data_IF_458225022154
#
_entry.id   IF_458225022154
#
_cell.length_a   1.000
_cell.length_b   1.000
_cell.length_c   1.000
_cell.angle_alpha   90.00
_cell.angle_beta   90.00
_cell.angle_gamma   90.00
#
_symmetry.space_group_name_H-M   'P 1'
#
loop_
_entity.id
_entity.type
_entity.pdbx_description
1 polymer ?
#
# COMPACT_ATOMS: atom_id res chain seq x y z
N UNK A 1 -45.44 -21.56 6.67
CA UNK A 1 -43.83 -21.70 6.15
C UNK A 1 -43.68 -19.89 6.13
N UNK A 2 -44.69 -19.17 5.77
CA UNK A 2 -45.05 -17.85 5.99
C UNK A 2 -44.18 -16.61 6.67
N UNK A 3 -44.27 -17.33 8.11
CA UNK A 3 -44.27 -16.94 9.30
C UNK A 3 -42.50 -16.51 9.41
N UNK A 4 -42.09 -17.53 8.97
CA UNK A 4 -40.75 -17.05 9.29
C UNK A 4 -39.88 -16.21 8.51
N UNK A 5 -39.83 -16.54 7.13
CA UNK A 5 -39.36 -14.95 6.41
C UNK A 5 -39.65 -13.58 6.69
N UNK A 6 -40.70 -13.43 7.18
CA UNK A 6 -41.14 -11.85 7.77
C UNK A 6 -40.20 -11.93 9.08
N UNK A 7 -40.25 -12.50 9.76
CA UNK A 7 -39.36 -12.60 10.93
C UNK A 7 -37.72 -12.43 11.00
N UNK A 8 -37.37 -13.13 9.95
CA UNK A 8 -35.74 -12.68 9.29
C UNK A 8 -35.16 -11.52 9.06
N UNK A 9 -36.41 -10.82 7.86
CA UNK A 9 -36.52 -9.76 7.51
C UNK A 9 -36.50 -8.59 8.79
N UNK A 10 -37.12 -8.42 9.12
CA UNK A 10 -37.84 -7.39 10.13
C UNK A 10 -36.39 -7.17 11.52
N UNK A 11 -36.15 -8.17 11.60
CA UNK A 11 -34.67 -8.62 12.22
C UNK A 11 -33.39 -8.11 11.89
N UNK A 12 -33.33 -8.14 10.49
CA UNK A 12 -32.38 -7.46 9.50
C UNK A 12 -32.09 -6.46 9.43
N UNK A 13 -33.26 -5.86 9.19
CA UNK A 13 -33.95 -4.14 8.95
C UNK A 13 -33.57 -3.60 10.09
N UNK A 14 -33.71 -4.21 10.90
CA UNK A 14 -33.55 -3.18 12.61
C UNK A 14 -31.99 -2.95 12.90
N UNK A 15 -31.31 -4.46 12.82
CA UNK A 15 -29.91 -4.54 12.62
C UNK A 15 -29.21 -3.31 11.84
N UNK A 16 -29.88 -3.18 10.69
CA UNK A 16 -29.12 -2.45 9.86
C UNK A 16 -29.07 -0.96 10.08
N UNK A 17 -30.43 -0.63 10.57
CA UNK A 17 -31.31 0.75 11.05
C UNK A 17 -30.02 0.89 12.80
N UNK A 18 -29.99 -0.10 13.58
CA UNK A 18 -29.04 0.43 14.89
C UNK A 18 -27.38 0.88 14.32
N UNK A 19 -26.99 -0.05 13.05
CA UNK A 19 -25.69 0.11 12.81
C UNK A 19 -25.38 1.81 12.27
N UNK A 20 -26.25 1.86 11.26
CA UNK A 20 -26.62 3.64 10.57
C UNK A 20 -26.77 3.93 11.41
N UNK A 21 -27.62 4.29 12.55
CA UNK A 21 -27.57 4.94 13.50
C UNK A 21 -26.62 5.48 14.36
N UNK A 22 -25.53 4.47 14.42
CA UNK A 22 -24.16 4.99 15.16
C UNK A 22 -23.54 5.26 14.12
N UNK A 23 -23.42 5.07 13.25
CA UNK A 23 -21.94 5.54 12.04
C UNK A 23 -22.65 7.28 11.77
N UNK A 24 -24.25 7.61 11.31
CA UNK A 24 -25.10 8.74 10.98
C UNK A 24 -24.50 9.49 12.71
N UNK A 25 -23.48 9.68 12.95
CA UNK A 25 -22.49 10.45 13.74
C UNK A 25 -21.43 11.33 13.33
N UNK A 26 -20.80 11.99 14.09
CA UNK A 26 -19.50 12.83 13.70
C UNK A 26 -18.34 11.61 14.08
N UNK A 27 -17.16 11.12 13.46
CA UNK A 27 -16.08 10.32 13.74
C UNK A 27 -15.83 9.96 15.09
N UNK A 28 -15.43 11.25 16.11
CA UNK A 28 -15.07 10.67 17.08
C UNK A 28 -16.77 10.01 17.51
N UNK A 29 -17.42 10.02 17.42
CA UNK A 29 -18.86 9.73 18.13
C UNK A 29 -18.37 8.06 17.99
N UNK A 30 -18.27 7.70 16.43
CA UNK A 30 -18.42 6.18 16.27
C UNK A 30 -18.25 5.23 17.19
N UNK A 31 -18.94 3.91 16.74
CA UNK A 31 -18.66 2.60 18.06
C UNK A 31 -16.78 2.75 17.96
N UNK A 32 -17.03 2.24 18.95
CA UNK A 32 -14.72 2.17 19.75
C UNK A 32 -14.26 1.15 18.15
N UNK A 33 -13.32 1.51 18.56
CA UNK A 33 -12.34 0.87 17.30
C UNK A 33 -12.27 -0.41 18.15
N UNK A 34 -11.12 -1.31 17.71
CA UNK A 34 -10.13 -2.71 18.37
C UNK A 34 -8.99 -1.75 19.24
N UNK A 35 -9.07 -2.21 20.43
CA UNK A 35 -8.42 -1.95 21.52
C UNK A 35 -6.89 -1.68 21.11
N UNK A 36 -6.52 -2.26 19.76
CA UNK A 36 -5.09 -2.58 19.85
C UNK A 36 -4.08 -1.60 18.55
N UNK A 37 -5.71 -0.98 17.76
CA UNK A 37 -5.37 0.22 17.09
C UNK A 37 -4.77 1.67 17.92
N UNK A 38 -3.93 1.76 17.33
CA UNK A 38 -3.23 3.47 17.84
C UNK A 38 -4.48 4.98 17.50
N UNK A 39 -4.96 4.56 15.75
CA UNK A 39 -5.59 5.13 15.49
C UNK A 39 -6.63 4.63 14.80
N UNK A 40 -7.55 5.70 14.37
CA UNK A 40 -8.84 5.17 13.31
C UNK A 40 -7.97 5.22 12.19
N UNK A 41 -9.13 4.77 10.71
CA UNK A 41 -8.65 5.22 9.73
C UNK A 41 -9.44 6.62 9.04
N UNK A 42 -8.64 6.86 8.56
CA UNK A 42 -8.96 8.87 8.16
C UNK A 42 -8.94 8.87 6.83
N UNK A 43 -9.85 9.95 6.35
CA UNK A 43 -9.71 10.28 5.02
C UNK A 43 -8.39 10.51 4.77
N UNK A 44 -8.07 10.82 3.04
CA UNK A 44 -6.97 11.54 2.75
C UNK A 44 -6.85 12.76 3.10
N UNK A 45 -5.61 13.45 3.86
CA UNK A 45 -5.64 15.00 3.41
C UNK A 45 -6.01 15.69 2.20
N UNK A 46 -5.70 16.78 2.06
CA UNK A 46 -5.26 18.06 0.99
C UNK A 46 -4.15 16.80 0.27
N UNK A 47 -4.27 17.06 -1.04
CA UNK A 47 -2.83 17.01 -1.75
C UNK A 47 -1.97 18.13 -1.59
N UNK A 48 -0.46 17.91 -1.26
CA UNK A 48 0.46 19.13 -1.49
C UNK A 48 0.36 19.78 -2.35
N UNK A 49 1.26 21.36 -2.38
CA UNK A 49 1.60 22.08 -3.50
C UNK A 49 3.07 21.36 -4.04
N UNK A 50 3.02 21.21 -5.47
CA UNK A 50 4.24 21.17 -6.41
C UNK A 50 4.69 22.19 -6.73
N UNK A 51 5.77 22.09 -7.40
CA UNK A 51 6.61 22.71 -8.43
C UNK A 51 6.14 22.38 -9.69
N UNK A 52 5.39 23.12 -10.53
CA UNK A 52 5.14 22.35 -12.00
C UNK A 52 6.26 21.62 -12.83
N UNK A 53 7.01 22.90 -12.87
CA UNK A 53 8.26 22.52 -14.11
C UNK A 53 9.00 21.65 -13.49
N UNK A 54 9.08 21.74 -12.25
CA UNK A 54 10.09 20.73 -11.50
C UNK A 54 9.28 18.99 -11.87
N UNK A 55 8.12 19.11 -11.22
CA UNK A 55 6.81 17.89 -11.27
C UNK A 55 6.71 17.37 -13.09
N UNK A 56 6.89 18.12 -13.77
CA UNK A 56 6.75 18.10 -15.30
C UNK A 56 8.47 17.26 -15.29
N UNK A 57 9.22 17.59 -15.27
CA UNK A 57 10.63 17.27 -15.76
C UNK A 57 10.67 16.05 -14.99
N UNK A 58 10.54 15.36 -13.71
CA UNK A 58 10.25 14.22 -13.12
C UNK A 58 8.94 13.22 -13.61
N UNK A 59 8.40 14.13 -14.03
CA UNK A 59 7.03 13.47 -14.93
C UNK A 59 7.96 12.70 -16.18
N UNK A 60 8.45 13.33 -17.02
CA UNK A 60 9.68 13.05 -18.00
C UNK A 60 10.56 12.37 -17.72
N UNK A 61 11.35 12.27 -16.91
CA UNK A 61 12.52 11.52 -16.70
C UNK A 61 11.84 10.19 -15.99
N UNK A 62 10.82 9.97 -14.68
CA UNK A 62 9.62 8.42 -14.92
C UNK A 62 9.29 7.79 -15.83
N UNK A 63 8.98 8.45 -17.31
CA UNK A 63 8.40 7.39 -18.47
C UNK A 63 9.89 7.69 -19.28
N UNK A 64 11.44 8.16 -18.93
CA UNK A 64 12.02 7.69 -19.76
C UNK A 64 12.71 6.43 -20.01
N UNK A 65 13.15 5.83 -20.83
CA UNK A 65 13.61 4.63 -20.50
C UNK A 65 15.26 4.18 -20.97
N UNK A 66 15.69 5.57 -21.69
CA UNK A 66 17.00 5.86 -21.52
C UNK A 66 18.06 6.27 -20.70
N UNK A 67 16.96 6.13 -19.20
CA UNK A 67 17.97 6.01 -18.19
C UNK A 67 18.14 4.92 -17.52
N UNK A 68 17.67 3.78 -18.22
CA UNK A 68 18.22 2.52 -17.47
C UNK A 68 19.70 2.46 -18.88
N UNK A 69 20.39 1.52 -17.89
CA UNK A 69 21.76 0.83 -19.00
C UNK A 69 21.21 0.27 -20.21
N UNK A 70 20.39 -0.56 -20.46
CA UNK A 70 20.31 -1.06 -21.62
C UNK A 70 18.96 0.08 -22.30
N UNK A 71 18.17 1.20 -21.82
CA UNK A 71 17.84 1.89 -22.23
C UNK A 71 16.31 1.47 -22.85
N UNK A 72 16.06 0.27 -22.17
CA UNK A 72 14.67 -0.22 -22.25
C UNK A 72 13.47 -0.05 -21.21
N UNK A 73 13.99 0.19 -19.89
CA UNK A 73 13.38 0.02 -18.84
C UNK A 73 13.39 1.63 -18.20
N UNK A 74 12.00 1.92 -17.58
CA UNK A 74 11.68 3.10 -17.08
C UNK A 74 11.24 3.05 -15.67
N UNK A 75 10.99 4.06 -14.98
CA UNK A 75 10.48 3.51 -13.47
C UNK A 75 9.14 3.21 -14.10
N UNK A 76 8.20 4.03 -14.98
CA UNK A 76 7.10 3.09 -15.48
C UNK A 76 6.69 2.36 -16.13
N UNK A 77 8.11 1.11 -16.22
CA UNK A 77 7.77 -0.14 -16.75
C UNK A 77 7.21 -0.97 -15.54
N UNK A 78 7.53 -0.39 -14.08
CA UNK A 78 7.17 -1.15 -12.67
C UNK A 78 6.31 -0.89 -12.24
N UNK A 79 6.16 1.09 -12.63
CA UNK A 79 5.28 1.51 -11.87
C UNK A 79 4.18 1.90 -12.55
N UNK A 80 3.04 0.74 -13.06
CA UNK A 80 2.07 1.26 -14.34
C UNK A 80 0.78 2.83 -13.70
N UNK A 81 0.92 3.49 -14.92
CA UNK A 81 -0.08 4.36 -14.63
C UNK A 81 -1.69 3.49 -14.29
N UNK A 82 -1.70 2.76 -15.47
CA UNK A 82 -2.99 1.81 -15.43
C UNK A 82 -3.94 1.03 -14.76
N UNK A 83 -2.39 0.57 -13.71
CA UNK A 83 -2.85 0.12 -12.51
C UNK A 83 -2.38 0.16 -10.95
N UNK A 84 -2.63 1.31 -10.99
CA UNK A 84 -2.42 2.68 -9.75
C UNK A 84 -0.85 2.67 -9.70
N UNK A 85 -0.22 2.73 -10.48
CA UNK A 85 1.19 2.72 -10.25
C UNK A 85 1.74 1.65 -9.33
N UNK A 86 1.31 0.84 -9.64
CA UNK A 86 1.70 -0.63 -9.79
C UNK A 86 2.22 -1.51 -10.58
N UNK A 87 3.02 -2.70 -10.19
CA UNK A 87 3.06 -4.00 -11.51
C UNK A 87 2.08 -4.96 -11.24
N UNK A 88 1.23 -5.49 -12.27
CA UNK A 88 0.40 -6.71 -12.43
C UNK A 88 0.93 -7.89 -12.47
N UNK A 89 2.47 -7.78 -12.59
CA UNK A 89 2.83 -8.99 -12.17
C UNK A 89 3.04 -9.55 -10.89
N UNK A 90 3.83 -10.85 -10.59
CA UNK A 90 4.22 -10.76 -9.27
C UNK A 90 5.40 -10.35 -9.07
N UNK A 91 6.33 -10.25 -9.37
CA UNK A 91 7.31 -9.20 -9.66
C UNK A 91 7.52 -8.80 -11.04
N UNK A 92 8.27 -7.47 -10.98
CA UNK A 92 8.61 -6.27 -11.88
C UNK A 92 9.71 -7.17 -12.70
N UNK A 93 9.92 -7.08 -13.91
CA UNK A 93 11.27 -7.32 -14.92
C UNK A 93 11.68 -6.38 -15.38
N UNK A 94 13.17 -6.11 -14.91
CA UNK A 94 14.28 -5.01 -15.28
C UNK A 94 15.32 -5.51 -16.35
N UNK A 95 16.13 -4.85 -16.36
CA UNK A 95 16.97 -5.25 -17.60
C UNK A 95 17.42 -6.87 -18.06
N UNK A 96 17.53 -6.92 -19.52
CA UNK A 96 17.97 -8.07 -19.58
C UNK A 96 17.31 -9.25 -19.38
N UNK A 97 15.70 -8.92 -18.98
CA UNK A 97 14.86 -9.64 -18.31
C UNK A 97 14.79 -10.45 -16.98
N UNK A 98 15.86 -9.58 -16.15
CA UNK A 98 15.86 -9.91 -14.95
C UNK A 98 14.33 -9.62 -13.75
N UNK A 99 14.30 -11.19 -12.90
CA UNK A 99 13.02 -10.73 -12.19
C UNK A 99 13.36 -9.85 -10.93
N UNK A 100 12.32 -9.02 -10.61
CA UNK A 100 13.34 -8.41 -9.26
C UNK A 100 12.65 -9.61 -7.92
N UNK A 101 13.15 -9.57 -7.22
CA UNK A 101 12.99 -10.03 -5.62
C UNK A 101 11.14 -9.85 -4.61
N UNK A 102 10.61 -8.69 -5.10
CA UNK A 102 9.87 -8.28 -4.15
C UNK A 102 8.83 -7.53 -5.14
N UNK A 103 7.40 -7.68 -4.90
CA UNK A 103 6.36 -7.20 -6.01
C UNK A 103 6.75 -5.41 -5.48
N UNK A 104 6.41 -4.72 -6.48
CA UNK A 104 6.51 -3.23 -6.92
C UNK A 104 5.35 -2.41 -6.00
N UNK A 105 5.55 -2.10 -5.10
CA UNK A 105 4.24 -1.53 -4.04
C UNK A 105 3.40 -0.14 -5.13
N UNK A 106 2.19 -0.31 -5.40
CA UNK A 106 1.79 1.58 -6.09
C UNK A 106 2.53 2.70 -5.15
N UNK A 107 2.29 3.74 -5.92
CA UNK A 107 3.18 4.82 -5.86
C UNK A 107 1.87 5.88 -5.43
N UNK A 108 0.40 5.53 -5.62
CA UNK A 108 -0.87 6.37 -5.28
C UNK A 108 -0.31 7.01 -3.92
N UNK A 109 -0.40 8.45 -3.56
CA UNK A 109 -0.31 8.94 -2.03
C UNK A 109 0.99 8.45 -1.49
N UNK A 110 2.42 8.03 -2.38
CA UNK A 110 3.51 7.64 -2.01
C UNK A 110 4.07 9.16 -0.90
N UNK A 111 3.89 9.94 -1.23
CA UNK A 111 4.30 11.37 -0.20
C UNK A 111 3.96 11.45 1.20
N UNK A 112 2.70 10.65 1.54
CA UNK A 112 2.35 10.32 2.91
C UNK A 112 3.32 9.19 3.57
N UNK A 113 4.33 8.27 2.93
CA UNK A 113 4.94 7.66 3.99
C UNK A 113 5.99 7.98 4.66
N UNK A 114 6.34 7.63 5.67
CA UNK A 114 7.34 8.30 6.23
C UNK A 114 8.61 7.38 5.89
N UNK A 115 8.39 6.25 5.46
CA UNK A 115 9.06 4.95 5.21
C UNK A 115 9.03 4.66 4.16
N UNK A 116 9.63 4.36 3.34
CA UNK A 116 9.73 3.61 1.67
C UNK A 116 10.34 2.42 1.86
N UNK A 117 10.31 1.10 0.61
CA UNK A 117 10.10 -0.03 0.50
C UNK A 117 9.89 -0.97 1.58
N UNK A 118 9.57 -2.12 0.96
CA UNK A 118 9.27 -3.23 1.83
C UNK A 118 9.34 -3.72 3.04
N UNK A 119 11.00 -3.12 3.25
CA UNK A 119 11.74 -2.95 4.82
C UNK A 119 12.26 -1.68 5.02
N UNK A 120 11.89 -0.49 4.83
CA UNK A 120 12.19 0.63 5.21
C UNK A 120 13.20 0.92 5.09
N UNK A 121 14.04 0.92 3.90
CA UNK A 121 15.39 1.11 4.21
C UNK A 121 15.80 2.44 3.73
N UNK A 122 14.67 2.98 3.34
CA UNK A 122 14.78 4.87 2.52
C UNK A 122 13.49 5.66 3.59
N UNK A 123 14.01 6.66 3.67
CA UNK A 123 12.52 7.51 4.58
C UNK A 123 12.42 8.86 3.27
N UNK A 124 13.10 9.05 2.34
CA UNK A 124 12.72 10.33 1.14
C UNK A 124 12.74 9.73 0.12
N UNK A 125 12.08 10.19 -0.69
CA UNK A 125 11.24 9.61 -2.36
C UNK A 125 12.86 10.17 -3.18
N UNK A 126 13.47 11.33 -2.98
CA UNK A 126 14.77 11.88 -3.62
C UNK A 126 15.86 10.46 -3.50
N UNK A 127 15.80 9.87 -2.35
CA UNK A 127 17.25 8.90 -1.80
C UNK A 127 16.97 7.75 -2.63
N UNK A 128 15.67 7.50 -2.73
CA UNK A 128 14.58 6.14 -2.85
C UNK A 128 15.07 5.53 -4.09
N UNK A 129 14.77 7.34 -5.08
CA UNK A 129 15.02 7.05 -6.62
C UNK A 129 16.36 6.12 -7.26
N UNK A 130 17.70 6.50 -6.36
CA UNK A 130 18.97 6.02 -6.06
C UNK A 130 19.03 4.44 -6.38
N UNK A 131 18.38 3.50 -5.39
CA UNK A 131 17.98 2.23 -5.69
C UNK A 131 17.85 1.69 -6.91
N UNK A 132 16.63 1.70 -7.11
CA UNK A 132 15.97 1.19 -8.54
C UNK A 132 16.87 1.53 -9.98
N UNK A 133 17.39 2.73 -9.39
CA UNK A 133 18.47 3.28 -11.01
C UNK A 133 19.70 2.48 -10.89
N UNK A 134 20.22 2.27 -9.55
CA UNK A 134 21.52 1.31 -9.57
C UNK A 134 21.31 0.01 -9.77
N UNK A 135 20.25 -0.42 -9.12
CA UNK A 135 19.78 -1.64 -9.17
C UNK A 135 20.32 -2.82 -10.10
N UNK A 136 21.19 -3.79 -10.20
CA UNK A 136 21.42 -4.69 -11.73
C UNK A 136 20.74 -5.24 -12.11
N UNK A 137 19.07 -6.04 -10.94
CA UNK A 137 18.45 -6.57 -12.16
C UNK A 137 17.00 -5.74 -12.30
N UNK A 138 17.26 -4.28 -12.13
CA UNK A 138 16.26 -3.50 -12.18
C UNK A 138 16.64 -2.56 -13.57
N UNK A 139 17.28 -1.12 -13.32
CA UNK A 139 18.12 -0.35 -13.85
C UNK A 139 19.31 -0.41 -14.53
N UNK A 140 19.66 -0.65 -13.73
CA UNK A 140 21.29 -0.97 -14.11
C UNK A 140 22.34 -0.29 -14.30
N UNK A 141 21.67 1.24 -13.93
CA UNK A 141 22.59 2.66 -14.46
C UNK A 141 23.13 2.99 -13.51
N UNK A 142 24.13 4.19 -13.83
CA UNK A 142 24.68 5.54 -12.67
C UNK A 142 24.04 6.13 -12.73
N UNK A 143 24.15 7.10 -11.94
CA UNK A 143 23.96 8.68 -11.98
C UNK A 143 24.37 8.83 -12.90
N UNK A 144 25.50 8.78 -13.07
CA UNK A 144 26.87 9.76 -13.93
C UNK A 144 25.58 9.36 -15.97
N UNK A 145 25.55 8.39 -15.49
CA UNK A 145 24.47 7.57 -16.89
C UNK A 145 23.42 8.55 -17.50
N UNK A 146 22.20 8.51 -16.02
CA UNK A 146 21.44 9.11 -16.46
C UNK A 146 21.40 10.66 -16.38
N UNK A 147 22.24 10.99 -16.04
CA UNK A 147 22.89 13.15 -16.38
C UNK A 147 23.19 13.43 -17.59
N UNK A 148 24.32 12.35 -18.26
CA UNK A 148 24.53 11.87 -19.79
C UNK A 148 23.40 12.28 -20.47
N UNK A 149 22.29 11.08 -20.19
CA UNK A 149 20.81 11.26 -20.90
C UNK A 149 20.41 12.22 -20.98
N UNK A 150 20.14 13.25 -20.07
CA UNK A 150 20.01 14.49 -19.93
C UNK A 150 20.10 15.74 -20.32
N UNK A 151 21.73 15.67 -20.89
CA UNK A 151 22.45 16.40 -21.64
C UNK A 151 22.48 16.15 -23.04
N UNK A 152 22.37 15.04 -23.42
CA UNK A 152 22.69 14.37 -24.51
C UNK A 152 21.43 14.49 -25.53
N UNK A 153 19.59 14.16 -24.57
CA UNK A 153 18.54 14.20 -25.75
C UNK A 153 18.02 15.95 -25.50
N UNK A 154 17.64 15.95 -26.20
CA UNK A 154 16.87 17.41 -26.59
C UNK A 154 15.72 17.55 -25.43
N UNK A 155 14.60 16.76 -26.03
CA UNK A 155 13.36 16.80 -24.98
C UNK A 155 14.00 16.61 -23.40
N UNK A 156 14.67 15.78 -22.83
CA UNK A 156 15.18 16.16 -21.26
C UNK A 156 16.06 17.60 -21.13
N UNK A 157 16.88 17.67 -21.94
CA UNK A 157 17.39 19.25 -21.57
C UNK A 157 16.69 20.32 -21.89
N UNK A 158 15.60 20.09 -22.28
CA UNK A 158 15.12 21.19 -22.37
C UNK A 158 13.91 21.61 -21.36
N UNK A 159 13.48 20.53 -21.21
CA UNK A 159 12.46 19.97 -19.88
C UNK A 159 13.51 20.80 -18.24
N UNK A 160 14.69 19.88 -18.22
CA UNK A 160 15.64 20.34 -17.38
C UNK A 160 15.58 21.99 -17.25
N UNK A 161 16.50 22.77 -18.85
CA UNK A 161 16.71 24.40 -18.73
C UNK A 161 14.72 24.87 -18.19
N UNK A 162 14.06 24.23 -18.65
CA UNK A 162 12.98 24.88 -17.78
C UNK A 162 12.23 24.88 -16.42
N UNK A 163 12.75 23.69 -15.95
CA UNK A 163 12.91 23.23 -14.08
C UNK A 163 14.16 24.22 -13.29
N UNK A 164 15.18 23.89 -14.23
CA UNK A 164 16.28 24.74 -13.51
C UNK A 164 16.80 25.17 -14.83
N UNK A 165 16.77 26.60 -15.01
CA UNK A 165 17.69 27.81 -15.82
C UNK A 165 18.86 27.50 -15.88
N UNK A 166 19.55 27.52 -14.75
CA UNK A 166 20.71 28.37 -15.00
C UNK A 166 21.87 26.93 -14.13
N UNK A 167 21.40 25.81 -14.15
CA UNK A 167 21.43 24.38 -13.05
C UNK A 167 22.18 23.55 -14.12
N UNK A 168 23.80 23.31 -13.94
CA UNK A 168 24.06 22.21 -14.66
C UNK A 168 23.42 20.44 -13.56
N UNK A 169 23.22 19.91 -15.14
CA UNK A 169 22.73 18.53 -14.63
C UNK A 169 23.19 18.03 -13.64
N UNK A 170 22.18 17.47 -12.74
CA UNK A 170 23.20 16.81 -11.69
C UNK A 170 22.38 15.98 -11.29
N UNK A 171 22.31 14.39 -10.31
CA UNK A 171 21.55 13.39 -10.16
C UNK A 171 20.55 14.27 -9.12
N UNK A 172 21.65 14.42 -7.88
CA UNK A 172 20.35 15.08 -6.73
C UNK A 172 19.49 15.95 -7.25
N UNK A 173 19.24 16.62 -7.79
CA UNK A 173 18.81 17.25 -8.81
C UNK A 173 17.32 16.78 -9.73
N UNK A 174 17.85 15.57 -9.97
CA UNK A 174 16.93 14.43 -10.93
C UNK A 174 16.02 14.23 -9.88
N UNK A 175 16.65 13.54 -9.09
CA UNK A 175 15.82 12.85 -8.29
C UNK A 175 14.77 13.87 -7.34
N UNK A 176 15.10 15.27 -6.67
CA UNK A 176 14.11 15.66 -6.47
C UNK A 176 13.01 16.40 -7.40
N UNK A 177 13.23 16.35 -9.10
CA UNK A 177 11.99 16.23 -9.90
C UNK A 177 11.44 14.94 -9.85
N UNK A 178 11.80 14.05 -10.10
CA UNK A 178 11.43 12.64 -9.59
C UNK A 178 10.48 12.43 -8.53
N UNK A 179 11.11 13.10 -6.86
CA UNK A 179 10.29 12.73 -5.75
C UNK A 179 9.08 14.22 -6.12
N UNK A 180 8.68 15.39 -6.37
CA UNK A 180 8.39 16.26 -6.95
C UNK A 180 7.02 15.00 -7.89
N UNK A 181 7.77 15.07 -8.92
CA UNK A 181 6.34 13.91 -9.66
C UNK A 181 5.77 13.01 -8.83
N UNK A 182 5.87 12.44 -8.07
CA UNK A 182 5.72 11.01 -7.19
C UNK A 182 4.84 11.62 -6.04
N UNK A 183 5.20 13.03 -5.67
CA UNK A 183 4.36 14.07 -4.44
C UNK A 183 2.79 14.24 -5.61
N UNK A 184 2.68 14.35 -6.70
CA UNK A 184 1.58 14.28 -7.70
C UNK A 184 0.46 13.12 -7.71
N UNK A 185 1.25 12.02 -7.15
CA UNK A 185 0.52 11.01 -7.45
C UNK A 185 -0.64 10.53 -6.68
N UNK A 186 -1.60 11.33 -6.40
CA UNK A 186 -2.89 11.08 -5.74
C UNK A 186 -3.86 10.10 -6.26
N UNK A 187 -4.42 9.35 -5.07
CA UNK A 187 -5.15 8.15 -5.44
C UNK A 187 -6.72 9.32 -5.58
N UNK A 188 -7.68 8.84 -6.49
CA UNK A 188 -9.13 9.47 -5.89
C UNK A 188 -9.77 9.49 -4.78
N UNK A 189 -10.60 10.54 -4.04
CA UNK A 189 -11.10 9.74 -3.02
C UNK A 189 -12.03 8.36 -3.49
N UNK A 190 -12.13 7.66 -1.87
CA UNK A 190 -12.80 6.10 -2.06
C UNK A 190 -14.21 6.99 -1.23
N UNK A 191 -15.11 5.59 -1.48
CA UNK A 191 -16.64 5.79 -1.17
C UNK A 191 -16.21 6.28 0.53
N UNK A 192 -15.05 5.66 1.23
CA UNK A 192 -15.22 5.74 2.65
C UNK A 192 -14.84 7.50 2.95
N UNK A 193 -13.73 7.72 2.09
CA UNK A 193 -13.47 9.46 1.89
C UNK A 193 -14.83 10.57 1.96
N UNK A 194 -15.77 10.08 0.99
CA UNK A 194 -16.90 10.51 0.85
C UNK A 194 -17.40 10.43 2.08
N UNK A 195 -18.08 9.39 2.57
CA UNK A 195 -18.63 8.47 3.61
C UNK A 195 -18.04 9.46 5.12
N UNK A 196 -16.89 9.66 5.12
CA UNK A 196 -15.96 10.05 6.57
C UNK A 196 -16.53 11.61 6.39
N UNK A 197 -16.22 12.49 5.62
CA UNK A 197 -16.71 13.95 5.38
C UNK A 197 -17.56 14.28 5.75
N UNK A 198 -18.71 13.94 4.85
CA UNK A 198 -20.05 14.06 4.95
C UNK A 198 -20.38 13.60 6.82
N UNK A 199 -19.70 13.09 7.28
CA UNK A 199 -20.35 12.90 8.60
C UNK A 199 -19.95 13.24 9.05
N UNK A 200 -18.39 13.68 9.00
CA UNK A 200 -17.69 15.10 9.77
C UNK A 200 -18.23 15.83 9.95
N UNK A 201 -19.10 16.85 8.60
CA UNK A 201 -19.78 18.06 8.35
C UNK A 201 -21.22 17.36 8.71
N UNK A 202 -21.75 16.72 9.03
CA UNK A 202 -23.34 16.43 10.14
C UNK A 202 -24.28 16.30 8.50
N UNK A 203 -23.55 15.98 7.68
CA UNK A 203 -24.42 15.79 6.18
C UNK A 203 -25.07 14.60 6.12
N UNK A 204 -25.83 14.12 7.07
CA UNK A 204 -26.03 12.95 7.11
C UNK A 204 -26.67 11.88 6.22
N UNK A 205 -27.27 12.80 5.31
CA UNK A 205 -28.18 12.27 4.33
C UNK A 205 -27.16 12.08 3.11
N UNK A 206 -26.27 12.91 3.03
CA UNK A 206 -25.36 12.51 1.87
C UNK A 206 -24.02 11.42 2.54
N UNK A 207 -23.51 11.03 3.80
CA UNK A 207 -23.11 10.63 4.22
C UNK A 207 -23.77 8.50 3.82
N UNK A 208 -24.92 8.52 4.83
CA UNK A 208 -25.98 7.50 4.27
C UNK A 208 -25.87 6.89 2.64
N UNK A 209 -25.54 8.03 1.75
CA UNK A 209 -25.30 7.47 -0.17
C UNK A 209 -24.23 7.14 -0.29
N UNK A 210 -23.46 7.29 0.33
CA UNK A 210 -21.88 7.20 0.15
C UNK A 210 -21.41 5.89 0.30
N UNK A 211 -21.89 4.93 1.32
CA UNK A 211 -21.76 3.45 1.27
C UNK A 211 -23.51 2.78 1.29
N UNK A 212 -23.19 1.60 0.80
CA UNK A 212 -23.92 0.40 1.01
C UNK A 212 -24.63 0.36 2.74
N UNK A 213 -25.40 -0.40 2.61
CA UNK A 213 -25.62 -1.66 4.44
C UNK A 213 -24.65 -2.32 4.66
N UNK A 214 -23.92 -3.08 3.38
CA UNK A 214 -23.38 -3.96 3.09
C UNK A 214 -21.60 -3.71 3.40
N UNK A 215 -20.92 -2.74 2.84
CA UNK A 215 -20.14 -1.41 2.88
C UNK A 215 -19.88 -1.15 4.06
N UNK A 216 -20.74 -0.61 4.80
CA UNK A 216 -21.11 0.13 6.23
C UNK A 216 -20.64 -1.06 7.44
N UNK A 217 -21.16 -2.14 7.21
CA UNK A 217 -21.11 -3.46 7.86
C UNK A 217 -19.60 -3.99 7.82
N UNK A 218 -18.88 -3.87 6.79
CA UNK A 218 -17.78 -4.13 6.67
C UNK A 218 -16.94 -3.61 7.11
N UNK A 219 -16.70 -2.08 6.69
CA UNK A 219 -16.19 -1.10 7.40
C UNK A 219 -16.07 -1.13 8.92
N UNK A 220 -17.40 -1.68 10.03
CA UNK A 220 -17.72 -1.85 11.06
C UNK A 220 -16.58 -3.23 11.41
N UNK A 221 -17.19 -4.05 10.71
CA UNK A 221 -16.22 -5.36 11.09
C UNK A 221 -14.32 -5.18 10.70
N UNK A 222 -13.77 -4.56 10.21
CA UNK A 222 -12.77 -3.97 9.77
C UNK A 222 -12.20 -3.33 11.30
N UNK A 223 -12.94 -1.95 11.63
CA UNK A 223 -12.46 -1.49 12.51
C UNK A 223 -12.84 -2.09 14.20
N UNK A 224 -13.20 -3.19 13.97
CA UNK A 224 -14.02 -3.77 15.65
C UNK A 224 -13.25 -5.12 15.52
N UNK A 225 -14.22 -6.31 15.19
CA UNK A 225 -13.91 -7.70 15.41
C UNK A 225 -13.33 -8.30 14.35
N UNK A 226 -12.41 -7.97 13.23
CA UNK A 226 -11.83 -7.95 12.42
C UNK A 226 -10.00 -7.65 13.17
N UNK A 227 -10.25 -6.45 13.79
CA UNK A 227 -8.69 -5.64 13.91
C UNK A 227 -7.95 -5.42 13.09
N UNK A 228 -8.33 -5.64 11.46
CA UNK A 228 -7.43 -5.07 10.37
C UNK A 228 -6.91 -3.68 10.80
N UNK A 229 -8.01 -3.11 11.25
CA UNK A 229 -7.31 -1.08 12.18
C UNK A 229 -6.19 -1.46 12.80
N UNK A 230 -5.98 -2.24 13.63
CA UNK A 230 -4.84 -2.82 14.41
C UNK A 230 -3.30 -2.23 13.73
N UNK A 231 -2.93 -2.46 12.57
CA UNK A 231 -2.21 -2.24 11.71
C UNK A 231 -2.33 -1.17 10.36
N UNK A 232 -3.96 -1.11 9.68
CA UNK A 232 -4.46 -0.99 8.76
C UNK A 232 -5.37 -0.08 9.05
N UNK A 233 -4.64 1.41 9.49
CA UNK A 233 -4.89 2.59 10.25
C UNK A 233 -4.15 3.97 9.20
N UNK A 234 -5.47 4.90 9.76
CA UNK A 234 -4.54 6.74 9.49
C UNK A 234 -5.26 6.46 8.14
N UNK A 235 -4.40 7.33 7.20
CA UNK A 235 -4.90 7.98 5.98
C UNK A 235 -4.52 7.23 4.67
N UNK A 236 -3.72 6.39 5.04
CA UNK A 236 -3.16 5.59 4.08
C UNK A 236 -3.40 4.11 4.31
N UNK A 237 -4.71 3.47 5.15
CA UNK A 237 -4.94 2.46 5.79
C UNK A 237 -3.28 1.55 6.11
N UNK A 238 -2.64 1.88 6.75
CA UNK A 238 -1.24 1.67 7.31
C UNK A 238 -1.30 2.47 8.11
N UNK A 239 -0.26 1.34 9.46
CA UNK A 239 0.25 1.98 10.48
C UNK A 239 1.32 2.50 10.47
N UNK A 240 2.17 2.30 8.94
CA UNK A 240 3.29 2.07 8.55
C UNK A 240 4.68 1.82 9.32
N UNK A 241 4.20 0.90 10.18
CA UNK A 241 5.21 -0.02 11.29
C UNK A 241 5.43 -1.43 10.75
N UNK A 242 6.46 -1.77 11.21
CA UNK A 242 6.60 -3.28 11.15
C UNK A 242 6.23 -5.05 11.32
N UNK A 243 5.47 -5.35 10.46
CA UNK A 243 5.04 -6.77 11.30
C UNK A 243 5.14 -7.95 10.23
N UNK A 244 5.55 -9.04 11.38
CA UNK A 244 5.57 -10.45 10.52
C UNK A 244 4.49 -10.75 10.28
N UNK A 245 3.51 -11.36 9.10
CA UNK A 245 2.33 -11.84 9.00
C UNK A 245 2.55 -13.19 8.76
N UNK A 246 3.81 -13.80 9.01
CA UNK A 246 4.09 -15.26 8.45
C UNK A 246 4.86 -15.84 7.48
N UNK A 247 4.73 -14.82 6.21
CA UNK A 247 4.70 -14.79 5.01
C UNK A 247 6.52 -14.83 4.59
N UNK A 248 7.48 -15.15 5.51
CA UNK A 248 8.72 -14.92 5.11
C UNK A 248 9.18 -16.02 4.23
N UNK A 249 9.15 -17.05 4.74
CA UNK A 249 9.19 -18.47 3.40
C UNK A 249 10.60 -18.58 4.35
N UNK A 250 10.99 -18.58 5.29
CA UNK A 250 12.30 -18.72 5.43
C UNK A 250 12.75 -20.44 5.44
N UNK A 251 13.80 -20.91 5.21
CA UNK A 251 14.33 -21.76 4.75
C UNK A 251 13.36 -22.45 3.29
N UNK A 252 13.25 -21.43 2.38
CA UNK A 252 12.45 -22.37 1.67
C UNK A 252 12.45 -21.04 0.30
N UNK A 253 12.00 -21.77 -0.82
CA UNK A 253 11.92 -21.04 -1.97
C UNK A 253 10.92 -19.69 -1.47
N UNK A 254 11.44 -18.61 -1.95
CA UNK A 254 10.71 -16.97 -1.47
C UNK A 254 11.11 -16.50 -0.13
N UNK A 255 12.18 -17.15 0.55
CA UNK A 255 13.06 -16.71 1.43
C UNK A 255 12.83 -15.42 1.89
N UNK A 256 12.42 -14.76 2.19
CA UNK A 256 12.53 -13.34 2.50
C UNK A 256 12.58 -12.83 3.96
N UNK A 257 13.46 -11.85 4.59
CA UNK A 257 13.89 -12.19 5.91
C UNK A 257 13.47 -10.56 6.12
N UNK A 258 13.06 -9.92 5.31
CA UNK A 258 12.25 -8.47 5.34
C UNK A 258 13.02 -7.37 5.96
N UNK A 259 12.77 -6.00 7.30
CA UNK A 259 13.15 -5.65 7.37
C UNK A 259 15.10 -6.14 8.77
N UNK A 260 14.94 -8.01 8.84
CA UNK A 260 16.32 -8.07 9.35
C UNK A 260 17.20 -8.19 8.53
N UNK A 261 17.05 -7.91 7.21
CA UNK A 261 18.45 -7.88 6.29
C UNK A 261 19.06 -6.40 6.69
N UNK A 262 18.19 -5.10 7.31
CA UNK A 262 18.39 -3.98 7.58
C UNK A 262 19.32 -4.37 9.02
N UNK A 263 18.42 -4.62 9.76
CA UNK A 263 18.90 -4.59 11.21
C UNK A 263 19.93 -5.34 11.81
N UNK A 264 19.52 -6.47 11.22
CA UNK A 264 20.44 -7.27 11.59
C UNK A 264 20.13 -8.29 13.36
N UNK A 265 18.40 -7.99 13.32
CA UNK A 265 18.05 -8.26 14.88
C UNK A 265 17.16 -9.10 14.42
N UNK A 266 17.59 -10.07 15.53
CA UNK A 266 16.74 -11.67 15.39
C UNK A 266 15.27 -11.10 15.26
N UNK A 267 14.65 -10.54 16.75
CA UNK A 267 13.34 -9.86 16.54
C UNK A 267 12.88 -8.95 15.41
N UNK A 268 12.96 -9.24 13.87
CA UNK A 268 12.84 -8.06 12.62
C UNK A 268 12.66 -9.34 12.13
N UNK A 269 13.57 -10.18 12.05
CA UNK A 269 12.70 -11.49 10.83
C UNK A 269 11.40 -11.80 10.20
N UNK A 270 11.66 -11.67 9.19
CA UNK A 270 10.41 -11.86 8.67
C UNK A 270 9.37 -10.56 8.61
N UNK A 271 9.69 -9.31 9.26
CA UNK A 271 8.75 -8.56 9.57
C UNK A 271 8.81 -7.16 7.90
N UNK A 272 8.05 -6.77 7.40
CA UNK A 272 7.88 -5.95 6.65
C UNK A 272 6.38 -4.74 6.97
N UNK A 273 6.97 -3.26 6.12
CA UNK A 273 5.92 -2.40 6.46
C UNK A 273 4.22 -2.71 6.30
N UNK A 274 3.83 -2.49 6.99
CA UNK A 274 2.15 -2.38 6.67
C UNK A 274 1.70 -1.90 5.47
N UNK A 275 1.20 -2.66 4.38
CA UNK A 275 0.98 -1.95 3.11
C UNK A 275 0.12 -1.08 3.37
N UNK A 276 -0.67 0.12 2.03
CA UNK A 276 -1.75 0.95 2.08
C UNK A 276 -2.65 -0.52 1.16
N UNK A 277 -3.85 0.10 2.04
CA UNK A 277 -5.06 -0.70 1.62
C UNK A 277 -5.78 0.02 0.60
N UNK A 278 -5.72 1.45 0.28
CA UNK A 278 -6.14 2.47 -0.62
C UNK A 278 -5.88 1.96 -2.00
N UNK A 279 -6.91 1.76 -3.42
CA UNK A 279 -7.29 1.19 -4.26
C UNK A 279 -6.35 0.18 -4.26
N UNK A 280 -6.70 -0.88 -2.81
CA UNK A 280 -6.39 -2.43 -3.29
C UNK A 280 -6.79 -2.70 -4.02
N UNK A 281 -8.25 -2.98 -5.14
CA UNK A 281 -9.11 -3.53 -5.99
C UNK A 281 -8.12 -2.89 -7.37
N UNK A 282 -7.23 -2.43 -7.46
CA UNK A 282 -6.41 -1.96 -8.85
C UNK A 282 -5.03 -2.40 -8.83
N UNK A 283 -4.21 -2.87 -7.77
CA UNK A 283 -3.42 -3.31 -7.03
C UNK A 283 -2.79 -4.36 -7.04
N UNK A 284 -3.02 -5.51 -7.40
CA UNK A 284 -3.03 -6.80 -7.30
C UNK A 284 -2.37 -7.34 -8.40
N UNK A 285 -1.17 -8.36 -7.96
CA UNK A 285 -1.25 -9.12 -6.91
C UNK A 285 -0.53 -8.47 -5.46
N UNK A 286 -0.85 -9.16 -4.61
CA UNK A 286 -0.56 -8.55 -3.39
C UNK A 286 0.69 -9.20 -2.64
N UNK A 287 0.75 -8.65 -1.21
CA UNK A 287 1.94 -8.90 -0.70
C UNK A 287 3.38 -8.86 -1.10
N UNK A 288 4.45 -8.62 0.18
CA UNK A 288 5.82 -8.31 -0.67
C UNK A 288 6.43 -9.00 -1.77
N UNK A 289 5.73 -10.37 -1.37
CA UNK A 289 6.30 -11.27 -3.03
C UNK A 289 5.05 -11.31 -3.81
N UNK A 290 4.17 -11.08 -4.37
CA UNK A 290 3.42 -10.59 -5.42
C UNK A 290 2.14 -12.11 -5.40
N UNK A 291 2.75 -13.33 -3.96
CA UNK A 291 2.08 -14.88 -4.24
C UNK A 291 0.33 -14.36 -4.56
N UNK A 292 -0.30 -13.26 -3.98
CA UNK A 292 -1.58 -13.50 -3.68
C UNK A 292 -2.30 -12.55 -4.62
N UNK A 293 -3.66 -12.97 -5.26
CA UNK A 293 -4.34 -12.55 -6.32
C UNK A 293 -5.80 -13.23 -5.76
N UNK A 294 -5.67 -13.28 -5.04
CA UNK A 294 -7.26 -13.74 -4.30
C UNK A 294 -7.35 -13.06 -2.63
N UNK A 295 -8.02 -11.46 -2.80
CA UNK A 295 -8.59 -11.12 -2.00
C UNK A 295 -9.07 -11.68 -0.37
N UNK A 296 -10.22 -12.93 -1.01
CA UNK A 296 -10.64 -13.69 -0.02
C UNK A 296 -9.64 -14.39 0.77
N UNK A 297 -8.94 -14.92 -0.04
CA UNK A 297 -7.31 -16.03 0.42
C UNK A 297 -7.12 -15.13 1.53
N UNK A 298 -6.75 -13.93 1.30
CA UNK A 298 -5.82 -13.06 2.20
C UNK A 298 -6.74 -12.94 3.38
N UNK A 299 -7.93 -12.47 3.32
CA UNK A 299 -8.98 -12.29 4.18
C UNK A 299 -9.37 -13.52 5.74
N UNK A 300 -8.85 -14.41 5.00
CA UNK A 300 -9.54 -15.96 5.79
C UNK A 300 -7.81 -16.34 6.06
N UNK A 301 -6.75 -16.25 5.50
CA UNK A 301 -5.50 -16.14 6.08
C UNK A 301 -5.47 -15.25 7.52
N UNK A 302 -5.50 -14.08 7.80
CA UNK A 302 -5.64 -12.97 8.63
C UNK A 302 -7.04 -13.84 9.56
N UNK A 303 -8.25 -14.01 9.15
CA UNK A 303 -8.71 -15.18 10.41
C UNK A 303 -8.49 -15.87 10.60
N UNK A 304 -7.09 -16.51 10.30
CA UNK A 304 -6.65 -17.42 11.23
C UNK A 304 -5.50 -16.97 12.14
N UNK A 305 -5.03 -16.00 11.88
CA UNK A 305 -4.13 -15.23 13.27
C UNK A 305 -2.79 -14.83 12.13
N UNK A 306 -3.02 -15.31 10.78
CA UNK A 306 -1.50 -14.99 9.82
C UNK A 306 -1.53 -16.04 8.93
N UNK A 307 -0.49 -15.81 8.60
CA UNK A 307 0.33 -17.39 8.56
C UNK A 307 0.87 -17.55 9.55
N UNK A 308 1.08 -19.42 10.29
CA UNK A 308 1.96 -19.41 11.33
C UNK A 308 2.59 -20.55 11.02
N UNK A 309 4.10 -20.18 10.34
CA UNK A 309 4.71 -21.62 9.39
C UNK A 309 5.48 -21.86 10.86
N UNK A 310 5.46 -23.58 11.09
CA UNK A 310 6.44 -24.26 12.01
C UNK A 310 7.51 -24.44 11.91
N UNK A 311 8.62 -24.28 12.64
CA UNK A 311 9.66 -24.63 12.56
C UNK A 311 10.46 -25.63 11.66
N UNK A 312 10.91 -25.67 10.93
CA UNK A 312 11.74 -26.96 10.52
C UNK A 312 12.12 -27.81 11.40
N UNK A 313 12.12 -28.92 11.53
CA UNK A 313 12.62 -30.31 12.57
C UNK A 313 14.04 -30.56 12.44
N UNK A 314 14.53 -30.36 11.21
CA UNK A 314 16.09 -30.40 11.27
C UNK A 314 17.14 -28.98 11.56
N UNK A 315 15.75 -28.05 11.45
CA UNK A 315 16.42 -26.47 11.66
C UNK A 315 17.23 -26.91 13.38
N UNK A 316 18.92 -26.31 13.43
CA UNK A 316 19.22 -26.45 14.30
C UNK A 316 18.58 -25.21 16.04
N UNK A 317 18.33 -25.86 17.08
CA UNK A 317 17.60 -24.74 17.54
C UNK A 317 18.77 -23.83 18.79
N UNK A 318 19.82 -23.62 18.13
CA UNK A 318 20.55 -22.52 18.36
C UNK A 318 19.59 -21.29 17.09
N UNK A 319 19.68 -21.74 16.14
CA UNK A 319 19.47 -20.87 14.78
C UNK A 319 17.94 -19.78 15.47
N UNK A 320 17.47 -18.51 15.09
CA UNK A 320 16.85 -17.62 15.29
C UNK A 320 15.19 -18.27 14.03
N UNK A 321 14.29 -18.46 14.78
CA UNK A 321 13.38 -18.59 13.74
C UNK A 321 12.20 -17.66 13.67
N UNK A 322 12.02 -16.82 12.55
CA UNK A 322 11.11 -15.63 12.58
C UNK A 322 9.41 -15.74 13.18
N UNK A 323 8.79 -15.46 13.76
CA UNK A 323 7.63 -15.29 14.48
C UNK A 323 6.75 -14.81 13.90
N UNK A 324 5.30 -15.18 13.88
CA UNK A 324 4.57 -14.06 13.36
C UNK A 324 3.99 -13.31 14.68
N UNK A 325 3.53 -11.89 13.98
CA UNK A 325 3.60 -10.95 15.43
C UNK A 325 2.53 -11.16 15.87
N UNK A 326 2.17 -11.22 17.20
CA UNK A 326 1.25 -11.54 18.12
C UNK A 326 0.17 -10.72 18.02
N UNK A 327 0.29 -9.26 17.56
CA UNK A 327 -1.11 -8.09 16.75
C UNK A 327 -1.74 -9.18 16.24
N UNK A 328 -1.85 -10.54 15.64
CA UNK A 328 -2.50 -11.01 14.49
C UNK A 328 -3.05 -11.86 15.71
N UNK A 329 -4.77 -11.78 15.86
CA UNK A 329 -5.21 -12.43 16.54
C UNK A 329 -6.55 -13.09 15.91
N UNK A 330 -6.44 -14.64 15.58
CA UNK A 330 -7.67 -14.79 15.31
C UNK A 330 -9.12 -14.63 15.72
N UNK A 331 -9.83 -14.66 14.33
CA UNK A 331 -11.21 -14.14 14.89
C UNK A 331 -12.08 -15.13 14.03
N UNK A 332 -13.48 -15.19 14.48
CA UNK A 332 -14.63 -15.65 13.58
C UNK A 332 -14.79 -15.41 13.02
N UNK A 333 -15.94 -15.51 11.65
CA UNK A 333 -16.25 -14.68 10.48
C UNK A 333 -17.34 -15.49 10.02
N UNK A 334 -18.70 -14.53 10.00
CA UNK A 334 -20.01 -15.52 9.56
C UNK A 334 -19.56 -15.41 7.18
N UNK A 335 -19.95 -15.51 6.93
CA UNK A 335 -19.74 -15.65 5.36
C UNK A 335 -20.68 -14.41 5.04
N UNK A 336 -21.65 -13.58 5.83
CA UNK A 336 -22.37 -12.55 5.41
C UNK A 336 -21.18 -11.89 5.98
N UNK A 337 -20.23 -11.52 7.14
CA UNK A 337 -19.49 -10.68 7.72
C UNK A 337 -18.39 -10.58 6.62
N UNK A 338 -17.46 -11.95 6.02
CA UNK A 338 -16.13 -11.93 5.09
C UNK A 338 -16.90 -11.47 3.74
N UNK A 339 -18.21 -11.27 3.47
CA UNK A 339 -19.07 -10.53 2.04
C UNK A 339 -18.66 -9.39 2.59
N UNK A 340 -19.32 -8.78 3.58
CA UNK A 340 -19.08 -7.38 3.94
C UNK A 340 -17.65 -6.45 3.98
N UNK A 341 -16.65 -7.08 4.68
CA UNK A 341 -15.79 -6.92 5.10
C UNK A 341 -14.47 -6.84 3.71
N UNK A 342 -15.32 -7.90 2.32
CA UNK A 342 -14.40 -7.86 0.73
C UNK A 342 -15.56 -6.59 0.38
N UNK A 343 -16.32 -6.46 0.45
CA UNK A 343 -16.93 -5.05 -0.06
C UNK A 343 -16.42 -3.84 0.46
N UNK A 344 -16.23 -4.13 1.79
CA UNK A 344 -15.55 -2.56 2.37
C UNK A 344 -14.53 -2.36 1.79
N UNK A 345 -13.08 -3.64 1.68
CA UNK A 345 -12.05 -3.54 0.84
C UNK A 345 -11.71 -2.90 -0.39
N UNK A 346 -12.92 -3.58 -1.23
CA UNK A 346 -13.01 -3.25 -2.67
C UNK A 346 -13.43 -1.33 -3.10
N UNK A 347 -13.80 -1.00 -1.85
CA UNK A 347 -14.05 0.92 -1.92
C UNK A 347 -13.03 1.50 -1.56
N UNK A 348 -12.05 1.09 -1.19
CA UNK A 348 -10.64 1.93 -0.53
C UNK A 348 -10.05 2.05 -1.51
#
# INVERSE_FOLDING_TARGET
MMSWMIALSTVQVHANSELWSSYLTQPEKWPQKSALAKQDILPLPAAAIVDKDLAELGRILFHTPSLSKTGDISCASCHRPSVGFSDPTRVSIGINGQEGHRNSPSLLNVDLWDVLFWDGRSTELHIQATDPLNHPSEMGATPQHAEEQVQNLPALTQAWQKAYPDKKVNWPDMALALAEFQTTLRGADTAFDVFYRYAKNQDYAKAKRALTDTQLLGMHIYRTKAGCVNCHNGELFSDQEFHNTGLHYFGRRFEDLGTYELTKIPADMGKFRTPMLRHLAQTSPWMHNGLFDDLKGIVRMYSNGGARPRRPKDLDSMLDFPITSDILVPFDMSKKEEVALLEFLKIL
#
